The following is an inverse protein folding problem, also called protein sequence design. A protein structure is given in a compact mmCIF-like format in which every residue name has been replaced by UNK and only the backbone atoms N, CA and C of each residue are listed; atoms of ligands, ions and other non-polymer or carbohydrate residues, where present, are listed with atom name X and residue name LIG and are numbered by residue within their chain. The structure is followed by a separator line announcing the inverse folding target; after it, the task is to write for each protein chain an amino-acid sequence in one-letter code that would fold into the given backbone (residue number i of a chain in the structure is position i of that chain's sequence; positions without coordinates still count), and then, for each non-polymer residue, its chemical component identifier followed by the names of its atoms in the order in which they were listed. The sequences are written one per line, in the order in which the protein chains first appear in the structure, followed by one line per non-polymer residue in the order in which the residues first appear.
data_IF_952210970184
#
_entry.id   IF_952210970184
#
_cell.length_a   1.000
_cell.length_b   1.000
_cell.length_c   1.000
_cell.angle_alpha   90.00
_cell.angle_beta   90.00
_cell.angle_gamma   90.00
#
_symmetry.space_group_name_H-M   'P 1'
#
loop_
_entity.id
_entity.type
_entity.pdbx_description
1 polymer ?
#
# COMPACT_ATOMS: atom_id res chain seq x y z
N UNK A 1 -14.10 -42.15 -12.60
CA UNK A 1 -13.33 -41.03 -12.84
C UNK A 1 -13.13 -39.73 -11.99
N UNK A 2 -12.72 -39.98 -10.64
CA UNK A 2 -12.95 -38.70 -9.86
C UNK A 2 -12.11 -36.92 -10.75
N UNK A 3 -13.14 -36.46 -11.10
CA UNK A 3 -12.60 -35.14 -11.63
C UNK A 3 -11.14 -34.27 -10.61
N UNK A 4 -10.38 -34.39 -11.53
CA UNK A 4 -9.03 -33.57 -10.74
C UNK A 4 -9.45 -32.01 -10.55
N UNK A 5 -9.65 -31.62 -9.70
CA UNK A 5 -9.43 -30.14 -9.03
C UNK A 5 -8.29 -29.53 -9.87
N UNK A 6 -8.81 -28.63 -10.43
CA UNK A 6 -7.57 -27.55 -11.21
C UNK A 6 -7.00 -27.16 -9.64
N UNK A 7 -6.16 -27.26 -9.47
CA UNK A 7 -5.27 -26.18 -8.44
C UNK A 7 -5.83 -25.02 -9.16
N UNK A 8 -6.74 -24.33 -8.36
CA UNK A 8 -6.89 -22.75 -8.92
C UNK A 8 -5.24 -22.02 -7.87
N UNK A 9 -5.02 -21.27 -9.40
CA UNK A 9 -3.86 -20.26 -9.58
C UNK A 9 -3.90 -19.55 -7.84
N UNK A 10 -3.00 -19.98 -6.73
CA UNK A 10 -2.93 -19.40 -5.61
C UNK A 10 -2.31 -17.57 -5.67
N UNK A 11 -3.04 -16.47 -5.94
CA UNK A 11 -2.58 -15.54 -6.32
C UNK A 11 -2.06 -14.94 -4.86
N UNK A 12 -2.54 -15.47 -3.83
CA UNK A 12 -1.79 -14.61 -2.33
C UNK A 12 -0.49 -14.97 -2.31
N UNK A 13 -0.13 -16.25 -3.01
CA UNK A 13 1.21 -16.97 -2.67
C UNK A 13 2.09 -16.57 -3.68
N UNK A 14 1.83 -16.24 -4.96
CA UNK A 14 2.40 -15.39 -5.76
C UNK A 14 3.02 -13.83 -5.68
N UNK A 15 1.52 -13.25 -4.80
CA UNK A 15 1.89 -11.76 -4.31
C UNK A 15 3.16 -11.45 -3.22
N UNK A 16 2.79 -12.85 -2.32
CA UNK A 16 3.51 -13.32 -1.04
C UNK A 16 5.21 -13.69 -1.39
N UNK A 17 5.53 -14.20 -2.44
CA UNK A 17 6.68 -14.82 -3.14
C UNK A 17 7.27 -13.94 -3.51
N UNK A 18 6.83 -12.68 -4.71
CA UNK A 18 7.17 -11.36 -5.11
C UNK A 18 7.73 -10.69 -3.93
N UNK A 19 6.80 -10.15 -2.92
CA UNK A 19 7.32 -9.51 -1.48
C UNK A 19 8.93 -10.05 -1.25
N UNK A 20 8.75 -11.47 -0.94
CA UNK A 20 10.11 -11.90 -0.23
C UNK A 20 11.57 -12.22 -1.00
N UNK A 21 10.95 -12.48 -1.73
CA UNK A 21 12.24 -11.59 -3.22
C UNK A 21 12.78 -10.31 -2.93
N UNK A 22 11.30 -9.46 -3.05
CA UNK A 22 12.29 -8.04 -3.24
C UNK A 22 13.15 -7.63 -1.61
N UNK A 23 11.94 -8.24 -0.83
CA UNK A 23 13.25 -8.21 0.19
C UNK A 23 14.35 -8.95 0.35
N UNK A 24 14.80 -9.75 0.12
CA UNK A 24 15.65 -10.57 -0.48
C UNK A 24 16.67 -9.96 -1.22
N UNK A 25 16.47 -8.90 -1.99
CA UNK A 25 17.18 -8.21 -3.29
C UNK A 25 17.62 -6.91 -2.16
N UNK A 26 17.43 -6.65 -0.88
CA UNK A 26 17.37 -5.44 0.06
C UNK A 26 16.75 -4.57 -0.17
N UNK A 27 15.65 -4.41 -1.07
CA UNK A 27 14.99 -3.25 -1.52
C UNK A 27 13.48 -3.79 -0.61
N UNK A 28 13.20 -3.20 0.80
CA UNK A 28 11.85 -3.08 1.21
C UNK A 28 10.76 -2.89 0.19
N UNK A 29 9.64 -2.93 -0.24
CA UNK A 29 9.07 -2.38 -1.00
C UNK A 29 7.83 -1.16 -0.39
N UNK A 30 8.15 -1.06 0.53
CA UNK A 30 7.30 0.10 1.03
C UNK A 30 8.20 1.17 1.40
N UNK A 31 9.30 1.06 1.03
CA UNK A 31 10.72 2.47 1.51
C UNK A 31 11.73 2.34 0.42
N UNK A 32 11.84 3.66 -0.61
CA UNK A 32 12.37 4.09 -1.64
C UNK A 32 13.31 4.99 -1.08
N UNK A 33 14.44 4.93 -1.40
CA UNK A 33 15.62 6.34 -1.02
C UNK A 33 15.91 6.71 -1.79
N UNK A 34 15.39 6.42 -3.16
CA UNK A 34 16.04 7.39 -4.32
C UNK A 34 14.77 7.81 -4.81
N UNK A 35 14.87 8.89 -5.96
CA UNK A 35 13.48 9.50 -7.10
C UNK A 35 13.46 8.80 -8.50
N UNK A 36 12.43 8.35 -8.74
CA UNK A 36 12.77 7.88 -10.60
C UNK A 36 11.59 9.06 -11.11
N UNK A 37 12.74 9.40 -12.53
CA UNK A 37 11.66 10.59 -13.23
C UNK A 37 10.50 9.64 -13.60
N UNK A 38 9.13 10.40 -13.78
CA UNK A 38 7.85 9.84 -13.84
C UNK A 38 6.92 10.27 -13.05
N UNK A 39 5.64 10.32 -13.24
CA UNK A 39 4.37 10.41 -12.88
C UNK A 39 4.31 10.70 -11.21
N UNK A 40 5.06 9.54 -10.05
CA UNK A 40 4.83 9.55 -9.38
C UNK A 40 4.00 9.72 -8.15
N UNK A 41 3.87 8.88 -7.15
CA UNK A 41 2.62 8.88 -6.05
C UNK A 41 2.12 7.51 -5.84
N UNK A 42 1.06 7.33 -5.26
CA UNK A 42 -0.06 5.72 -5.62
C UNK A 42 -0.19 5.78 -6.62
N UNK A 43 -0.11 4.48 -7.43
CA UNK A 43 -0.77 3.90 -8.46
C UNK A 43 -2.58 3.66 -8.40
N UNK A 44 -3.09 4.30 -9.25
CA UNK A 44 -4.28 4.93 -10.09
C UNK A 44 -5.14 3.91 -10.56
N UNK A 45 -5.89 4.09 -10.63
CA UNK A 45 -7.00 2.90 -11.72
C UNK A 45 -7.21 3.89 -12.93
N UNK A 46 -7.29 3.56 -14.29
CA UNK A 46 -8.00 3.98 -15.17
C UNK A 46 -8.57 5.63 -14.72
N UNK A 47 -9.44 5.47 -14.13
CA UNK A 47 -10.46 6.54 -13.51
C UNK A 47 -10.21 7.56 -12.84
N UNK A 48 -8.47 7.47 -12.28
CA UNK A 48 -7.93 8.55 -11.15
C UNK A 48 -8.53 7.65 -9.89
N UNK A 49 -9.21 6.93 -9.38
CA UNK A 49 -9.07 6.39 -8.18
C UNK A 49 -8.28 5.65 -7.61
N UNK A 50 -7.12 5.90 -6.42
CA UNK A 50 -6.45 5.22 -5.87
C UNK A 50 -6.33 3.94 -5.72
N UNK A 51 -5.57 2.78 -5.84
CA UNK A 51 -5.60 1.51 -5.47
C UNK A 51 -5.15 1.67 -3.57
N UNK A 52 -5.79 0.79 -3.08
CA UNK A 52 -5.85 0.75 -1.53
C UNK A 52 -5.70 -0.89 -1.04
N UNK A 53 -4.54 -1.08 -0.61
CA UNK A 53 -4.33 -1.90 0.43
C UNK A 53 -3.05 -2.87 -0.37
N UNK A 54 -3.11 -4.04 0.12
CA UNK A 54 -1.64 -4.88 -0.64
C UNK A 54 -1.63 -4.05 -2.47
N UNK A 55 -2.50 -3.83 -2.80
CA UNK A 55 -2.74 -3.71 -4.48
C UNK A 55 -1.82 -1.96 -5.07
N UNK A 56 -1.31 -1.45 -3.66
CA UNK A 56 -0.63 -0.04 -3.71
C UNK A 56 0.47 -0.71 -3.40
N UNK A 57 1.09 -1.32 -2.71
CA UNK A 57 2.49 -2.22 -2.49
C UNK A 57 3.00 -2.65 -3.93
N UNK A 58 2.00 -4.01 -4.08
CA UNK A 58 2.14 -4.60 -5.24
C UNK A 58 2.56 -3.96 -6.58
N UNK A 59 1.92 -3.26 -6.95
CA UNK A 59 1.78 -2.61 -8.37
C UNK A 59 3.00 -1.36 -7.96
N UNK A 60 2.77 -1.04 -6.90
CA UNK A 60 3.97 0.12 -7.21
C UNK A 60 5.89 -0.62 -7.13
N UNK A 61 5.79 -1.62 -6.33
CA UNK A 61 7.07 -2.42 -6.60
C UNK A 61 7.43 -3.17 -8.25
N UNK A 62 6.03 -3.42 -8.53
CA UNK A 62 6.27 -3.74 -10.08
C UNK A 62 6.53 -2.98 -10.64
N UNK A 63 6.18 -1.62 -10.69
CA UNK A 63 6.28 -0.32 -11.68
C UNK A 63 7.32 -0.28 -11.75
N UNK A 64 8.13 0.09 -10.42
CA UNK A 64 9.15 -0.03 -10.30
C UNK A 64 10.40 -1.11 -10.96
N UNK A 65 9.93 -2.54 -10.57
CA UNK A 65 11.02 -3.05 -11.02
C UNK A 65 10.95 -3.23 -12.65
N UNK A 66 10.28 -2.92 -13.27
CA UNK A 66 9.81 -2.96 -14.91
C UNK A 66 9.94 -1.66 -15.15
N UNK A 67 10.27 -0.91 -14.43
CA UNK A 67 10.52 1.02 -15.20
C UNK A 67 9.68 1.46 -15.69
N UNK A 68 8.13 1.38 -15.10
CA UNK A 68 7.04 1.96 -15.72
C UNK A 68 7.49 3.55 -15.11
N UNK A 69 7.01 4.39 -15.80
CA UNK A 69 6.62 5.93 -15.28
C UNK A 69 5.61 6.38 -15.12
N UNK A 70 4.62 5.59 -15.63
CA UNK A 70 3.38 6.10 -15.49
C UNK A 70 2.57 5.29 -14.09
N UNK A 71 1.59 6.36 -13.25
CA UNK A 71 0.98 5.68 -12.17
C UNK A 71 -0.44 4.95 -12.54
N UNK A 72 -0.98 5.11 -14.03
CA UNK A 72 -1.69 4.18 -13.95
C UNK A 72 -1.79 2.89 -14.04
N UNK A 73 -3.04 2.43 -13.89
CA UNK A 73 -3.07 0.50 -14.18
C UNK A 73 -4.62 0.31 -14.94
N UNK A 74 -4.70 -0.14 -15.51
CA UNK A 74 -5.94 -0.91 -16.17
C UNK A 74 -6.16 -1.90 -16.74
N UNK A 75 -7.77 -2.88 -16.61
CA UNK A 75 -7.72 -4.08 -17.75
C UNK A 75 -7.93 -3.81 -18.90
N UNK A 76 -7.13 -4.69 -19.83
CA UNK A 76 -7.48 -4.93 -21.25
C UNK A 76 -8.72 -4.40 -21.73
N UNK A 77 -9.59 -4.63 -20.88
CA UNK A 77 -11.29 -3.90 -21.78
C UNK A 77 -10.97 -2.71 -21.28
N UNK A 78 -10.65 -2.02 -20.49
CA UNK A 78 -10.79 -0.97 -20.02
C UNK A 78 -9.82 0.15 -21.24
N UNK A 79 -8.41 -0.72 -21.57
CA UNK A 79 -7.66 -0.12 -22.71
C UNK A 79 -8.52 0.33 -23.92
N UNK A 80 -9.21 -1.40 -24.06
CA UNK A 80 -9.55 -1.17 -25.60
C UNK A 80 -11.22 -0.24 -25.75
N UNK A 81 -12.11 0.11 -24.42
CA UNK A 81 -13.14 1.14 -24.26
C UNK A 81 -12.42 2.58 -24.53
N UNK A 82 -10.93 2.97 -24.06
CA UNK A 82 -10.56 3.91 -24.45
C UNK A 82 -9.79 4.17 -26.03
N UNK A 83 -10.04 2.92 -26.80
CA UNK A 83 -9.84 3.06 -27.66
C UNK A 83 -8.42 2.66 -27.99
N UNK A 84 -7.26 2.13 -27.07
CA UNK A 84 -6.66 1.91 -26.62
C UNK A 84 -5.57 0.06 -26.99
N UNK A 85 -4.89 -0.06 -27.37
CA UNK A 85 -4.33 -1.01 -27.20
C UNK A 85 -3.01 -1.92 -26.58
N UNK A 86 -3.33 -2.83 -25.56
CA UNK A 86 -2.20 -3.27 -24.98
C UNK A 86 -1.37 -4.21 -26.28
N UNK A 87 0.58 -3.57 -26.06
CA UNK A 87 0.69 -4.01 -26.90
C UNK A 87 1.41 -4.93 -26.85
N UNK A 88 1.69 -5.76 -27.94
CA UNK A 88 1.44 -7.58 -28.59
C UNK A 88 3.18 -7.79 -27.71
N UNK A 89 3.03 -9.09 -26.48
CA UNK A 89 3.96 -9.77 -25.60
C UNK A 89 3.73 -9.29 -24.34
N UNK A 90 3.03 -8.15 -23.93
CA UNK A 90 3.01 -7.23 -22.80
C UNK A 90 2.26 -8.19 -21.84
N UNK A 91 3.13 -8.81 -20.92
CA UNK A 91 2.71 -9.15 -19.64
C UNK A 91 2.14 -8.51 -18.57
N UNK A 92 0.77 -8.78 -18.37
CA UNK A 92 -0.26 -8.16 -17.20
C UNK A 92 0.09 -8.66 -15.73
N UNK A 93 0.10 -7.80 -14.90
CA UNK A 93 0.12 -7.54 -13.49
C UNK A 93 -1.01 -8.24 -12.91
N UNK A 94 -1.03 -9.27 -11.73
CA UNK A 94 -2.18 -8.86 -11.16
C UNK A 94 -2.83 -8.08 -9.76
N UNK A 95 -3.61 -7.63 -10.03
CA UNK A 95 -4.26 -6.64 -8.55
C UNK A 95 -5.91 -8.02 -8.55
N UNK A 96 -5.78 -7.93 -6.74
CA UNK A 96 -6.74 -8.36 -6.41
C UNK A 96 -7.69 -7.51 -5.79
N UNK A 97 -8.83 -8.55 -5.28
CA UNK A 97 -9.96 -7.53 -4.73
C UNK A 97 -10.36 -8.49 -3.52
N UNK A 98 -10.40 -8.37 -2.65
CA UNK A 98 -11.55 -9.14 -1.63
C UNK A 98 -12.27 -8.00 -0.83
N UNK A 99 -13.72 -9.25 -1.33
CA UNK A 99 -15.05 -9.18 -0.45
C UNK A 99 -15.73 -10.50 -0.44
N UNK A 100 -16.39 -10.12 0.48
CA UNK A 100 -17.55 -11.11 1.32
C UNK A 100 -19.11 -10.82 1.13
N UNK A 101 -19.73 -11.96 0.65
CA UNK A 101 -21.09 -12.00 0.83
C UNK A 101 -21.53 -12.46 1.62
N UNK A 102 -23.07 -12.46 2.24
CA UNK A 102 -23.93 -13.40 3.26
C UNK A 102 -24.60 -14.42 2.12
N UNK A 103 -24.43 -15.37 3.23
CA UNK A 103 -25.53 -16.16 1.89
C UNK A 103 -26.41 -17.37 3.17
N UNK A 104 -27.39 -17.18 2.92
CA UNK A 104 -28.39 -17.80 3.75
C UNK A 104 -28.27 -19.39 3.19
N UNK A 105 -28.03 -20.64 4.18
CA UNK A 105 -27.91 -21.66 4.00
C UNK A 105 -28.42 -22.55 4.83
N UNK A 106 -29.18 -23.13 4.51
CA UNK A 106 -29.95 -24.61 5.38
C UNK A 106 -28.56 -25.51 6.42
N UNK A 107 -29.40 -25.28 7.33
CA UNK A 107 -28.47 -26.10 8.22
C UNK A 107 -28.58 -27.27 8.18
N UNK A 108 -27.41 -28.36 7.59
CA UNK A 108 -27.56 -29.92 7.65
C UNK A 108 -28.36 -30.46 8.67
N UNK A 109 -28.35 -30.46 9.92
CA UNK A 109 -28.70 -31.06 10.84
C UNK A 109 -29.78 -30.55 11.46
N UNK A 110 -30.73 -28.83 11.37
CA UNK A 110 -31.48 -28.41 12.00
C UNK A 110 -32.52 -27.85 11.12
N UNK A 111 -32.35 -27.70 9.90
CA UNK A 111 -33.34 -27.80 8.52
C UNK A 111 -33.68 -25.69 8.94
N UNK A 112 -32.90 -25.21 9.84
CA UNK A 112 -32.60 -23.57 10.16
C UNK A 112 -32.06 -22.77 9.30
N UNK A 113 -32.55 -21.64 8.77
CA UNK A 113 -31.81 -20.79 7.56
C UNK A 113 -30.46 -20.13 8.24
N UNK A 114 -29.18 -20.78 7.89
CA UNK A 114 -27.86 -20.05 8.94
C UNK A 114 -27.39 -18.58 7.73
N UNK A 115 -26.82 -17.79 8.56
CA UNK A 115 -26.60 -16.32 7.54
C UNK A 115 -25.04 -16.84 7.79
N UNK A 116 -24.19 -17.35 6.28
CA UNK A 116 -22.99 -17.41 6.22
C UNK A 116 -22.70 -16.36 5.51
N UNK A 117 -21.42 -15.89 6.09
CA UNK A 117 -20.30 -15.27 5.49
C UNK A 117 -19.07 -15.83 4.71
N UNK A 118 -19.49 -15.92 3.61
CA UNK A 118 -18.59 -15.98 2.87
C UNK A 118 -17.80 -15.03 2.11
N UNK A 119 -16.40 -15.16 2.24
CA UNK A 119 -15.03 -14.33 2.09
C UNK A 119 -14.66 -15.08 0.46
N UNK A 120 -14.60 -13.93 -0.61
CA UNK A 120 -13.74 -14.26 -1.80
C UNK A 120 -12.64 -13.64 -2.07
N UNK A 121 -11.44 -14.04 -2.82
CA UNK A 121 -10.73 -13.29 -3.59
C UNK A 121 -11.17 -13.72 -5.09
N UNK A 122 -11.26 -12.39 -5.77
CA UNK A 122 -10.93 -12.46 -7.26
C UNK A 122 -9.57 -11.77 -7.67
N UNK A 123 -9.27 -11.85 -8.78
CA UNK A 123 -7.73 -11.57 -9.30
C UNK A 123 -8.52 -11.05 -10.70
N UNK A 124 -7.65 -9.57 -11.11
CA UNK A 124 -7.86 -8.97 -12.60
C UNK A 124 -6.61 -8.94 -12.78
N UNK A 125 -6.53 -9.37 -13.96
CA UNK A 125 -5.11 -8.56 -14.94
C UNK A 125 -5.42 -7.06 -15.47
N UNK A 126 -4.69 -6.26 -14.65
CA UNK A 126 -4.11 -5.02 -15.72
C UNK A 126 -2.67 -4.67 -15.78
N UNK A 127 -2.38 -3.86 -16.67
CA UNK A 127 -1.10 -3.30 -17.43
C UNK A 127 -1.01 -2.60 -17.06
N UNK A 128 0.06 -1.37 -17.06
CA UNK A 128 0.59 -0.17 -16.68
C UNK A 128 0.32 0.56 -17.82
N UNK A 129 -0.22 1.96 -18.25
CA UNK A 129 -0.36 2.69 -19.11
C UNK A 129 0.80 2.44 -20.60
N UNK A 130 1.81 2.33 -19.81
CA UNK A 130 3.33 2.32 -20.47
C UNK A 130 3.22 0.98 -21.30
N UNK A 131 2.71 0.65 -20.99
CA UNK A 131 2.25 -0.61 -21.80
C UNK A 131 0.98 -1.34 -23.02
N UNK A 132 0.87 0.01 -23.03
CA UNK A 132 -0.29 -0.15 -23.47
C UNK A 132 -0.16 1.72 -24.87
N UNK A 133 -0.64 1.29 -25.83
CA UNK A 133 -0.32 2.47 -27.00
C UNK A 133 -2.19 2.83 -27.26
N UNK A 134 -1.39 4.26 -27.24
CA UNK A 134 -2.83 5.00 -28.20
C UNK A 134 -3.93 5.33 -26.82
N UNK A 135 -3.05 5.53 -25.52
CA UNK A 135 -4.09 6.23 -24.26
C UNK A 135 -3.80 7.84 -24.64
N UNK A 136 -4.94 8.42 -24.16
CA UNK A 136 -5.02 10.12 -24.03
C UNK A 136 -3.20 10.26 -23.15
N UNK A 137 -2.50 11.75 -23.55
CA UNK A 137 -1.57 11.85 -23.09
C UNK A 137 -1.95 11.63 -21.16
N UNK A 138 -2.77 12.01 -20.73
CA UNK A 138 -2.94 12.38 -19.22
C UNK A 138 -2.51 11.07 -19.05
N UNK A 139 -2.65 10.10 -19.30
CA UNK A 139 -2.29 8.42 -18.92
C UNK A 139 -0.18 8.07 -19.10
N UNK A 140 0.01 9.17 -19.40
CA UNK A 140 1.72 8.76 -19.71
C UNK A 140 2.44 9.64 -18.87
N UNK A 141 3.24 9.65 -18.12
CA UNK A 141 4.49 10.55 -17.32
C UNK A 141 4.74 12.01 -17.85
N UNK A 142 4.84 13.00 -17.74
CA UNK A 142 5.31 13.89 -18.13
C UNK A 142 6.59 13.68 -18.28
N UNK A 143 7.57 13.89 -19.34
CA UNK A 143 8.68 14.36 -19.12
C UNK A 143 9.29 15.83 -18.61
N UNK A 144 8.84 15.73 -17.27
CA UNK A 144 9.40 16.87 -16.61
C UNK A 144 10.90 16.66 -16.12
N UNK A 145 11.96 17.83 -16.10
CA UNK A 145 13.37 17.38 -16.17
C UNK A 145 13.51 17.57 -13.88
N UNK A 146 14.74 16.71 -13.71
CA UNK A 146 14.53 15.68 -12.49
C UNK A 146 15.50 17.57 -12.04
N UNK A 147 14.23 18.35 -11.40
CA UNK A 147 14.61 19.52 -10.60
C UNK A 147 15.32 19.01 -8.94
N UNK A 148 16.25 20.05 -8.81
CA UNK A 148 16.72 19.93 -7.86
C UNK A 148 15.79 19.92 -6.34
N UNK A 149 15.86 18.76 -5.23
CA UNK A 149 14.93 19.26 -4.42
C UNK A 149 15.30 20.29 -3.32
N UNK A 150 14.23 20.93 -3.61
CA UNK A 150 14.00 22.24 -2.58
C UNK A 150 13.61 22.20 -1.11
N UNK A 151 14.47 21.84 -0.04
CA UNK A 151 14.29 22.35 1.38
C UNK A 151 12.71 22.52 1.42
N UNK A 152 12.34 21.23 1.96
CA UNK A 152 10.49 21.49 2.29
C UNK A 152 9.53 22.33 1.50
N UNK A 153 9.54 22.03 0.00
CA UNK A 153 8.43 23.07 -0.49
C UNK A 153 6.96 21.76 0.29
N UNK A 154 6.87 20.89 0.97
CA UNK A 154 5.76 20.14 2.02
C UNK A 154 5.44 20.17 3.20
N UNK A 155 6.56 21.28 3.79
CA UNK A 155 6.89 21.55 5.58
C UNK A 155 5.29 21.84 5.37
N UNK A 156 4.41 23.01 5.21
CA UNK A 156 2.98 22.92 5.50
C UNK A 156 1.69 21.96 5.14
N UNK A 157 2.18 21.29 3.95
CA UNK A 157 1.09 20.27 4.01
C UNK A 157 1.35 18.84 4.51
N UNK A 158 2.83 18.33 5.29
CA UNK A 158 2.96 17.64 6.51
C UNK A 158 2.61 17.97 7.57
N UNK A 159 3.05 19.29 7.94
CA UNK A 159 1.83 20.10 9.35
C UNK A 159 0.64 20.04 9.39
N UNK A 160 0.28 20.42 8.24
CA UNK A 160 -0.93 20.07 7.86
C UNK A 160 -1.94 18.96 7.81
N UNK A 161 -1.48 17.78 7.47
CA UNK A 161 -1.63 16.59 7.91
C UNK A 161 -1.32 16.06 9.42
N UNK A 162 -0.69 16.67 9.95
CA UNK A 162 -0.39 15.99 11.50
C UNK A 162 -1.05 16.51 12.45
N UNK A 163 -1.80 17.88 12.22
CA UNK A 163 -2.57 19.05 12.92
C UNK A 163 -3.79 18.63 13.04
N UNK A 164 -3.89 17.75 12.21
CA UNK A 164 -5.25 17.03 11.75
C UNK A 164 -5.42 15.29 12.74
N UNK A 165 -4.34 15.03 13.36
CA UNK A 165 -4.38 14.13 14.13
C UNK A 165 -4.35 13.97 15.25
N UNK A 166 -4.79 13.82 16.28
CA UNK A 166 -5.15 14.18 17.95
C UNK A 166 -4.05 13.53 18.83
N UNK A 167 -2.82 12.92 18.48
CA UNK A 167 -2.11 12.56 18.91
C UNK A 167 -1.06 13.32 20.10
N UNK A 168 -1.38 12.68 21.36
CA UNK A 168 -0.67 13.26 21.68
C UNK A 168 1.22 13.37 21.73
N UNK A 169 1.29 14.16 21.12
CA UNK A 169 3.23 13.99 20.69
C UNK A 169 4.01 15.20 21.70
N UNK A 170 4.74 14.58 22.71
CA UNK A 170 5.86 15.13 23.59
C UNK A 170 7.69 14.98 22.87
N UNK A 171 8.16 15.89 22.68
CA UNK A 171 9.13 15.85 22.37
C UNK A 171 10.36 15.85 23.64
N UNK A 172 11.59 15.03 23.74
CA UNK A 172 12.56 15.06 24.57
C UNK A 172 13.43 13.68 24.35
N UNK A 173 13.95 14.08 25.00
CA UNK A 173 15.22 12.20 24.87
C UNK A 173 15.88 11.75 23.58
N UNK A 174 16.20 10.62 23.59
CA UNK A 174 17.12 10.56 22.01
C UNK A 174 16.67 9.28 21.32
N UNK A 175 15.25 8.89 21.66
CA UNK A 175 13.96 7.59 21.04
C UNK A 175 13.24 8.71 20.48
N UNK A 176 12.35 7.77 19.81
CA UNK A 176 11.12 7.80 19.62
C UNK A 176 10.54 6.48 19.80
N UNK A 177 8.96 6.92 20.40
CA UNK A 177 8.26 5.83 20.40
C UNK A 177 6.88 6.08 20.55
N UNK A 178 6.16 4.84 20.38
CA UNK A 178 4.83 5.17 20.90
C UNK A 178 4.42 4.37 22.15
N UNK A 179 3.72 4.79 23.11
CA UNK A 179 3.58 3.63 24.28
C UNK A 179 1.92 3.78 24.51
N UNK A 180 1.67 2.49 24.29
CA UNK A 180 0.16 2.19 24.26
C UNK A 180 0.08 2.49 25.59
N UNK A 181 0.25 2.14 27.19
CA UNK A 181 0.09 2.45 28.48
C UNK A 181 -0.40 3.41 28.83
N UNK A 182 -0.07 4.62 28.46
CA UNK A 182 0.16 6.44 28.28
C UNK A 182 -0.47 6.81 27.20
N UNK A 183 -0.80 6.25 26.38
CA UNK A 183 -1.05 6.47 24.72
C UNK A 183 -0.74 7.99 24.23
N UNK A 184 0.71 8.40 24.67
CA UNK A 184 1.32 9.16 23.73
C UNK A 184 2.63 9.11 22.70
N UNK A 185 2.94 9.73 21.89
CA UNK A 185 3.64 9.28 21.09
C UNK A 185 5.18 10.30 21.47
N UNK A 186 6.45 9.74 21.80
CA UNK A 186 7.42 10.42 22.34
C UNK A 186 8.31 10.27 21.02
N UNK A 187 8.81 11.70 20.55
CA UNK A 187 9.91 12.12 19.57
C UNK A 187 11.01 12.82 20.36
N UNK A 188 12.51 12.83 19.86
CA UNK A 188 13.79 13.36 20.34
C UNK A 188 12.82 14.82 19.44
N UNK A 189 14.05 15.98 20.13
CA UNK A 189 13.91 17.22 19.49
C UNK A 189 14.11 17.21 18.22
N UNK A 190 13.50 17.80 17.27
CA UNK A 190 13.13 18.31 16.07
C UNK A 190 14.46 18.21 15.33
N UNK A 191 15.12 19.49 16.11
CA UNK A 191 16.78 19.84 16.31
C UNK A 191 17.89 18.39 15.72
N UNK A 192 17.14 17.76 16.63
CA UNK A 192 18.30 16.21 16.83
C UNK A 192 17.91 15.51 15.39
N UNK A 193 16.90 15.69 14.44
CA UNK A 193 17.23 15.39 14.00
C UNK A 193 17.63 15.88 12.11
N UNK A 194 18.49 15.17 10.94
CA UNK A 194 18.95 16.24 10.00
C UNK A 194 18.13 16.19 9.16
N UNK A 195 17.01 16.36 8.96
CA UNK A 195 16.01 16.64 8.04
C UNK A 195 14.66 16.90 8.53
N UNK A 196 13.66 17.78 8.50
CA UNK A 196 12.12 17.31 8.83
C UNK A 196 11.39 16.52 8.04
N UNK A 197 11.92 15.89 7.24
CA UNK A 197 11.28 14.52 5.90
C UNK A 197 11.78 13.62 7.25
N UNK A 198 12.85 13.33 7.16
CA UNK A 198 13.45 12.31 8.49
C UNK A 198 12.50 12.50 9.54
N UNK A 199 12.09 13.75 10.33
CA UNK A 199 11.38 14.07 11.23
C UNK A 199 10.08 13.48 10.75
N UNK A 200 9.09 13.75 9.93
CA UNK A 200 7.96 13.45 9.44
C UNK A 200 7.65 12.06 9.32
N UNK A 201 8.50 11.53 8.63
CA UNK A 201 8.73 9.93 8.56
C UNK A 201 8.74 9.49 9.69
N UNK A 202 9.62 9.64 10.61
CA UNK A 202 9.53 9.29 12.12
C UNK A 202 8.35 9.22 12.67
N UNK A 203 7.52 10.32 12.52
CA UNK A 203 6.86 10.85 13.68
C UNK A 203 5.43 9.63 12.52
N UNK A 204 5.25 9.76 11.66
CA UNK A 204 4.51 9.07 10.61
C UNK A 204 4.43 7.59 11.56
N UNK A 205 5.56 7.02 11.40
CA UNK A 205 5.82 5.63 11.88
C UNK A 205 5.00 5.77 13.60
N UNK A 206 5.41 6.41 13.82
CA UNK A 206 4.77 6.10 15.56
C UNK A 206 3.39 6.72 15.33
N UNK A 207 2.60 7.12 14.90
CA UNK A 207 1.48 8.06 14.51
C UNK A 207 0.95 6.55 14.18
N UNK A 208 1.54 5.42 13.49
CA UNK A 208 0.82 4.65 12.97
C UNK A 208 0.23 3.62 14.07
N UNK A 209 1.69 3.35 15.30
CA UNK A 209 1.39 2.93 16.09
C UNK A 209 0.04 2.77 17.10
N UNK A 210 0.27 4.54 16.94
CA UNK A 210 -0.72 4.84 17.89
C UNK A 210 -1.99 4.71 17.60
N UNK A 211 -2.25 4.87 15.84
CA UNK A 211 -3.67 4.27 15.65
C UNK A 211 -4.06 2.89 16.18
N UNK A 212 -2.91 1.99 16.44
CA UNK A 212 -3.35 0.68 17.00
C UNK A 212 -4.00 0.01 18.70
N UNK A 213 -3.81 1.72 19.36
CA UNK A 213 -4.55 1.53 20.58
C UNK A 213 -5.86 0.89 20.59
N UNK A 214 -6.41 0.83 21.66
CA UNK A 214 -7.77 -0.38 21.76
C UNK A 214 -9.01 0.25 21.76
N UNK A 215 -8.94 1.31 21.79
CA UNK A 215 -10.04 2.76 21.91
C UNK A 215 -9.59 3.30 20.38
N UNK A 216 -9.14 2.83 19.04
CA UNK A 216 -8.58 3.33 18.19
C UNK A 216 -9.30 1.89 17.10
N UNK A 217 -8.16 1.61 16.47
CA UNK A 217 -8.04 0.17 15.51
C UNK A 217 -8.03 -0.81 16.13
N UNK A 218 -7.56 -1.16 17.66
CA UNK A 218 -7.82 -2.32 18.37
C UNK A 218 -7.09 -3.18 17.95
N UNK A 219 -6.20 -3.23 17.19
CA UNK A 219 -5.25 -4.11 16.36
C UNK A 219 -4.99 -4.72 17.66
N UNK A 220 -5.06 -6.62 17.05
CA UNK A 220 -4.60 -7.65 17.56
C UNK A 220 -3.87 -9.10 16.68
N UNK A 221 -2.90 -9.39 17.00
CA UNK A 221 -2.70 -10.07 15.96
C UNK A 221 -2.48 -11.56 15.98
N UNK A 222 -3.67 -12.01 16.71
CA UNK A 222 -4.30 -13.49 17.09
C UNK A 222 -3.36 -13.78 18.05
N UNK A 223 -2.91 -15.63 18.09
CA UNK A 223 -2.07 -16.07 18.80
C UNK A 223 -0.71 -16.16 18.42
N UNK A 224 -0.23 -14.93 17.76
CA UNK A 224 0.78 -14.70 17.63
C UNK A 224 1.73 -14.33 19.03
N UNK A 225 2.76 -15.55 19.29
CA UNK A 225 3.39 -15.17 20.68
C UNK A 225 4.59 -14.11 20.33
N UNK A 226 5.20 -13.35 21.64
CA UNK A 226 6.07 -12.67 21.39
C UNK A 226 6.62 -11.93 20.19
N UNK A 227 8.34 -11.73 19.71
CA UNK A 227 8.17 -11.03 18.32
C UNK A 227 7.95 -11.16 17.29
N UNK A 228 6.67 -12.57 17.30
CA UNK A 228 6.05 -12.03 15.75
C UNK A 228 5.52 -11.43 15.80
N UNK A 229 4.31 -11.15 16.70
CA UNK A 229 3.23 -10.05 16.27
C UNK A 229 3.94 -8.37 16.61
N UNK A 230 4.66 -8.49 17.19
CA UNK A 230 5.00 -7.59 17.16
C UNK A 230 6.41 -7.24 15.79
N UNK A 231 6.42 -8.11 15.05
CA UNK A 231 7.66 -7.72 13.90
C UNK A 231 6.14 -7.60 12.59
N UNK A 232 4.85 -8.17 13.51
CA UNK A 232 4.35 -7.79 12.27
C UNK A 232 3.25 -6.39 12.55
N UNK A 233 3.64 -5.93 13.64
CA UNK A 233 3.14 -4.79 14.25
C UNK A 233 3.79 -3.95 13.41
N UNK A 234 5.59 -3.39 13.62
CA UNK A 234 6.22 -3.37 12.91
C UNK A 234 6.03 -3.13 11.19
N UNK A 235 5.81 -4.17 10.57
CA UNK A 235 5.32 -3.94 8.94
C UNK A 235 4.06 -3.72 8.97
N UNK A 236 3.18 -3.26 9.47
CA UNK A 236 2.33 -2.43 9.44
C UNK A 236 2.55 -0.85 9.55
N UNK A 237 3.11 -0.73 10.56
CA UNK A 237 3.99 0.77 10.55
C UNK A 237 4.87 1.30 9.79
N UNK A 238 5.68 0.12 9.09
CA UNK A 238 6.80 0.24 7.86
C UNK A 238 5.57 0.96 6.57
N UNK A 239 4.88 0.34 6.53
CA UNK A 239 3.88 0.34 5.63
C UNK A 239 3.52 1.40 5.16
N UNK A 240 2.64 1.91 6.85
CA UNK A 240 1.87 2.94 6.84
C UNK A 240 2.58 4.35 7.17
N UNK A 241 4.14 3.95 7.15
CA UNK A 241 4.75 5.28 7.50
C UNK A 241 4.91 6.20 5.78
N UNK A 242 4.76 5.19 4.81
CA UNK A 242 5.14 5.01 3.03
C UNK A 242 4.06 6.10 2.82
N UNK A 243 2.82 6.08 3.42
CA UNK A 243 1.43 6.48 3.35
C UNK A 243 0.98 7.72 3.01
N UNK A 244 1.48 9.19 3.80
CA UNK A 244 1.79 10.06 3.69
C UNK A 244 2.54 10.70 2.23
N UNK A 245 3.84 10.24 1.96
CA UNK A 245 4.18 11.05 1.05
C UNK A 245 3.68 10.41 -0.69
N UNK A 246 2.54 9.02 -0.33
CA UNK A 246 2.06 8.98 -1.63
C UNK A 246 0.77 10.33 -1.79
N UNK A 247 0.47 10.77 -0.62
CA UNK A 247 -1.01 11.38 -0.61
C UNK A 247 -0.84 12.29 -0.74
N UNK A 248 0.57 13.29 0.23
CA UNK A 248 0.35 14.30 -0.01
C UNK A 248 1.25 15.23 -1.03
N UNK A 249 0.46 14.63 -2.38
CA UNK A 249 0.99 15.14 -3.78
C UNK A 249 -0.17 15.63 -4.28
#
# INVERSE_FOLDING_TARGET
MPVSRRSSRDVAAEITDLIIRKLEEGVPPWSRPWRISGGGGRPLRHCGTPYTGINTLYLWALGDAMGYRSRFWMTYRQAEALGANVRRGETGAISVYYSSFKKLEEHPETGKEVERNIRFLRHYIVFNADQIDALPAYFYAPDEPQMPVAPSLRQAAIDAFFAGIPADVRHGGNQAYFTPTFDYIQMPNRTSFRSMDLYASTRCHETVHWSGHADRLARTFGKRFGDKAYAFEELVALSGQSAPPATLQ
#
